data_IF_814802597668
#
_entry.id   IF_814802597668
#
_cell.length_a   1.000
_cell.length_b   1.000
_cell.length_c   1.000
_cell.angle_alpha   90.00
_cell.angle_beta   90.00
_cell.angle_gamma   90.00
#
_symmetry.space_group_name_H-M   'P 1'
#
loop_
_entity.id
_entity.type
_entity.pdbx_description
1 polymer ?
#
# COMPACT_ATOMS: atom_id res chain seq x y z
N UNK A 1 -29.44 -96.97 13.36
CA UNK A 1 -30.16 -95.60 14.17
C UNK A 1 -28.24 -95.18 14.32
N UNK A 2 -28.07 -94.44 12.49
CA UNK A 2 -26.29 -93.64 13.02
C UNK A 2 -26.54 -92.65 11.57
N UNK A 3 -27.29 -92.38 11.16
CA UNK A 3 -27.41 -91.40 10.24
C UNK A 3 -28.08 -89.98 10.39
N UNK A 4 -29.08 -90.00 11.38
CA UNK A 4 -29.92 -89.23 11.59
C UNK A 4 -29.13 -87.74 12.65
N UNK A 5 -27.93 -88.50 12.91
CA UNK A 5 -26.84 -87.34 13.84
C UNK A 5 -26.03 -86.81 13.22
N UNK A 6 -25.64 -87.36 11.87
CA UNK A 6 -24.73 -86.22 11.64
C UNK A 6 -25.64 -85.93 10.51
N UNK A 7 -26.61 -85.40 10.13
CA UNK A 7 -27.36 -84.12 9.20
C UNK A 7 -27.38 -83.45 10.13
N UNK A 8 -27.87 -83.71 11.99
CA UNK A 8 -28.31 -82.45 12.71
C UNK A 8 -26.64 -81.41 12.61
N UNK A 9 -25.46 -82.08 12.77
CA UNK A 9 -24.61 -81.35 12.92
C UNK A 9 -24.08 -80.11 11.70
N UNK A 10 -24.05 -80.71 10.79
CA UNK A 10 -23.97 -80.13 9.48
C UNK A 10 -24.42 -79.24 9.14
N UNK A 11 -26.35 -78.95 9.21
CA UNK A 11 -27.05 -77.85 9.47
C UNK A 11 -26.69 -76.66 10.35
N UNK A 12 -26.43 -77.26 11.50
CA UNK A 12 -26.45 -76.36 12.71
C UNK A 12 -24.77 -75.62 12.60
N UNK A 13 -23.61 -76.25 12.13
CA UNK A 13 -22.67 -75.48 11.24
C UNK A 13 -22.19 -74.50 10.43
N UNK A 14 -23.69 -74.23 9.79
CA UNK A 14 -23.91 -74.03 8.51
C UNK A 14 -24.41 -72.84 8.88
N UNK A 15 -25.45 -73.02 9.74
CA UNK A 15 -26.33 -71.78 10.05
C UNK A 15 -25.64 -70.51 11.33
N UNK A 16 -24.33 -71.36 11.79
CA UNK A 16 -23.56 -69.94 12.92
C UNK A 16 -22.35 -69.46 12.11
N UNK A 17 -22.15 -69.76 10.43
CA UNK A 17 -21.47 -69.01 10.12
C UNK A 17 -21.98 -68.13 8.98
N UNK A 18 -23.29 -68.21 8.72
CA UNK A 18 -24.06 -67.48 8.16
C UNK A 18 -24.32 -65.86 8.77
N UNK A 19 -24.14 -66.17 10.20
CA UNK A 19 -24.27 -64.53 11.21
C UNK A 19 -23.26 -64.23 12.14
N UNK A 20 -22.39 -64.62 11.76
CA UNK A 20 -20.72 -63.68 11.61
C UNK A 20 -20.27 -63.03 10.91
N UNK A 21 -21.31 -62.18 10.34
CA UNK A 21 -20.37 -61.50 9.21
C UNK A 21 -19.76 -60.25 10.22
N UNK A 22 -18.23 -60.02 10.11
CA UNK A 22 -17.56 -59.37 10.52
C UNK A 22 -18.01 -57.80 10.28
N UNK A 23 -18.68 -57.35 11.09
CA UNK A 23 -19.28 -55.20 10.90
C UNK A 23 -17.96 -55.11 9.72
N UNK A 24 -18.27 -54.57 8.80
CA UNK A 24 -17.69 -53.74 8.24
C UNK A 24 -16.76 -52.70 9.25
N UNK A 25 -15.77 -52.68 9.62
CA UNK A 25 -15.09 -51.54 10.40
C UNK A 25 -14.78 -50.34 8.63
N UNK A 26 -16.15 -49.37 8.62
CA UNK A 26 -15.62 -48.62 7.85
C UNK A 26 -14.29 -47.79 8.54
N UNK A 27 -12.95 -48.22 7.75
CA UNK A 27 -11.82 -47.90 7.64
C UNK A 27 -11.98 -46.22 7.74
N UNK A 28 -11.89 -45.27 9.05
CA UNK A 28 -11.98 -43.56 8.13
C UNK A 28 -11.45 -43.43 6.94
N UNK A 29 -12.06 -42.68 6.59
CA UNK A 29 -11.96 -42.37 4.79
C UNK A 29 -11.03 -41.34 5.25
N UNK A 30 -9.14 -41.93 4.99
CA UNK A 30 -7.98 -41.06 4.37
C UNK A 30 -8.13 -39.50 4.96
N UNK A 31 -8.02 -39.12 6.19
CA UNK A 31 -8.18 -37.60 6.43
C UNK A 31 -6.89 -37.34 5.76
N UNK A 32 -7.69 -36.69 4.19
CA UNK A 32 -6.48 -36.26 3.47
C UNK A 32 -6.03 -34.84 3.84
N UNK A 33 -4.76 -35.29 3.90
CA UNK A 33 -3.60 -34.44 4.54
C UNK A 33 -3.83 -33.47 3.41
N UNK A 34 -4.28 -32.02 3.94
CA UNK A 34 -3.96 -30.69 2.85
C UNK A 34 -2.69 -30.86 2.08
N UNK A 35 -2.44 -30.84 1.09
CA UNK A 35 -1.22 -30.68 0.30
C UNK A 35 -0.63 -29.42 0.57
N UNK A 36 0.47 -29.36 -0.08
CA UNK A 36 1.38 -28.06 -0.07
C UNK A 36 0.69 -26.86 -0.83
N UNK A 37 -0.37 -27.54 -1.60
CA UNK A 37 -1.15 -26.41 -3.09
C UNK A 37 -2.11 -26.27 -2.12
N UNK A 38 -3.01 -26.64 -1.14
CA UNK A 38 -4.38 -26.68 -0.47
C UNK A 38 -3.56 -25.30 0.45
N UNK A 39 -2.50 -25.61 0.84
CA UNK A 39 -2.34 -24.64 2.33
C UNK A 39 -2.05 -23.58 1.46
N UNK A 40 -1.58 -23.28 0.04
CA UNK A 40 -0.87 -21.92 -0.69
C UNK A 40 -2.11 -21.57 -1.00
N UNK A 41 -3.19 -22.65 -1.23
CA UNK A 41 -4.42 -21.44 -1.75
C UNK A 41 -5.26 -21.27 -0.83
N UNK A 42 -5.38 -21.59 0.56
CA UNK A 42 -5.78 -21.09 1.78
C UNK A 42 -5.06 -19.73 2.52
N UNK A 43 -4.16 -20.01 2.06
CA UNK A 43 -3.05 -18.67 2.37
C UNK A 43 -3.60 -17.28 1.70
N UNK A 44 -3.77 -18.04 0.10
CA UNK A 44 -3.82 -16.77 -0.49
C UNK A 44 -5.52 -16.31 -0.50
N UNK A 45 -6.21 -16.79 0.23
CA UNK A 45 -7.57 -16.81 -0.05
C UNK A 45 -8.07 -16.06 1.91
N UNK A 46 -6.54 -16.44 2.72
CA UNK A 46 -6.92 -15.31 3.92
C UNK A 46 -6.36 -14.05 3.66
N UNK A 47 -5.22 -14.01 2.62
CA UNK A 47 -4.48 -12.74 1.60
C UNK A 47 -5.73 -11.62 1.42
N UNK A 48 -6.49 -12.19 0.32
CA UNK A 48 -7.82 -11.30 0.14
C UNK A 48 -8.78 -11.00 0.85
N UNK A 49 -9.03 -11.88 1.80
CA UNK A 49 -9.55 -11.07 3.12
C UNK A 49 -8.79 -10.19 4.26
N UNK A 50 -7.46 -10.00 4.02
CA UNK A 50 -6.60 -9.09 4.98
C UNK A 50 -6.63 -10.26 6.69
N UNK A 51 -6.42 -11.36 6.04
CA UNK A 51 -6.47 -11.57 7.60
C UNK A 51 -5.09 -12.25 7.07
N UNK A 52 -3.76 -11.16 7.55
CA UNK A 52 -2.41 -11.44 7.12
C UNK A 52 -1.65 -12.57 8.12
N UNK A 53 -2.02 -12.79 9.29
CA UNK A 53 -1.09 -13.60 9.91
C UNK A 53 -1.70 -14.80 9.88
N UNK A 54 -3.32 -15.25 9.55
CA UNK A 54 -3.61 -16.81 8.88
C UNK A 54 -3.08 -16.85 7.39
N UNK A 55 -2.55 -16.10 6.93
CA UNK A 55 -2.42 -16.07 5.92
C UNK A 55 -0.41 -16.97 5.55
N UNK A 56 0.03 -16.38 6.65
CA UNK A 56 1.43 -16.77 6.63
C UNK A 56 1.60 -18.12 7.36
N UNK A 57 0.08 -18.23 8.47
CA UNK A 57 0.22 -19.36 9.25
C UNK A 57 0.30 -20.90 7.98
N UNK A 58 -0.89 -20.48 7.15
CA UNK A 58 -0.90 -21.56 5.64
C UNK A 58 -0.28 -21.62 4.96
N UNK A 59 1.11 -20.17 4.38
CA UNK A 59 2.09 -20.13 3.95
C UNK A 59 3.02 -21.02 4.66
N UNK A 60 3.38 -21.28 5.65
CA UNK A 60 4.08 -21.91 6.21
C UNK A 60 4.10 -23.40 6.69
N UNK A 61 2.81 -23.75 6.62
CA UNK A 61 2.23 -25.42 6.48
C UNK A 61 2.44 -25.91 4.97
N UNK A 62 2.34 -24.72 3.81
CA UNK A 62 2.97 -25.29 2.51
C UNK A 62 4.64 -25.71 2.50
N UNK A 63 5.13 -24.58 3.05
CA UNK A 63 6.86 -24.36 2.71
C UNK A 63 7.16 -25.77 3.88
N UNK A 64 6.53 -26.17 4.89
CA UNK A 64 7.10 -27.12 5.25
C UNK A 64 6.79 -28.69 4.89
N UNK A 65 5.85 -28.58 3.87
CA UNK A 65 5.36 -29.62 2.90
C UNK A 65 6.21 -30.22 1.94
N UNK A 66 6.64 -28.92 1.48
CA UNK A 66 7.24 -28.45 0.25
C UNK A 66 8.28 -27.75 0.41
N UNK A 67 9.70 -27.34 0.89
CA UNK A 67 10.63 -26.34 1.22
C UNK A 67 11.24 -25.74 0.12
N UNK A 68 10.94 -25.96 -0.85
CA UNK A 68 11.09 -25.42 -2.24
C UNK A 68 10.01 -24.45 -3.16
N UNK A 69 8.84 -24.67 -2.38
CA UNK A 69 7.77 -24.08 -2.87
C UNK A 69 7.81 -22.63 -3.09
N UNK A 70 8.62 -22.15 -4.06
CA UNK A 70 8.75 -21.15 -4.72
C UNK A 70 7.91 -19.56 -4.89
N UNK A 71 6.27 -20.01 -5.01
CA UNK A 71 4.73 -19.38 -4.62
C UNK A 71 5.07 -19.22 -3.30
N UNK A 72 4.73 -19.99 -2.54
CA UNK A 72 4.24 -19.41 -1.30
C UNK A 72 6.18 -18.72 -0.44
N UNK A 73 6.70 -18.38 -0.58
CA UNK A 73 7.76 -18.22 -0.19
C UNK A 73 7.50 -16.55 -0.67
N UNK A 74 7.21 -16.52 -1.78
CA UNK A 74 6.71 -14.79 -2.26
C UNK A 74 5.19 -14.47 -1.69
N UNK A 75 4.52 -15.52 -1.87
CA UNK A 75 3.17 -15.10 -1.28
C UNK A 75 3.50 -14.33 0.24
N UNK A 76 4.52 -15.17 0.38
CA UNK A 76 4.26 -15.02 2.61
C UNK A 76 5.28 -14.00 2.59
N UNK A 77 6.30 -13.40 1.63
CA UNK A 77 7.05 -11.94 1.48
C UNK A 77 5.72 -10.85 1.32
N UNK A 78 4.58 -11.40 0.46
CA UNK A 78 4.07 -10.06 0.34
C UNK A 78 3.06 -10.12 2.12
N UNK A 79 2.57 -10.88 2.48
CA UNK A 79 1.63 -10.91 3.10
C UNK A 79 2.65 -9.87 5.09
N UNK A 80 4.13 -10.82 4.77
CA UNK A 80 5.01 -9.26 6.32
C UNK A 80 4.99 -8.29 5.40
N UNK A 81 4.81 -8.23 3.89
CA UNK A 81 5.40 -6.32 3.59
C UNK A 81 3.58 -5.70 3.94
N UNK A 82 2.57 -6.29 4.23
CA UNK A 82 1.07 -5.78 4.60
C UNK A 82 0.89 -5.56 5.89
N UNK A 83 2.07 -6.50 7.02
CA UNK A 83 2.13 -6.84 8.46
C UNK A 83 3.05 -5.14 8.90
N UNK A 84 4.35 -5.32 8.00
CA UNK A 84 5.21 -4.19 7.80
C UNK A 84 6.35 -4.79 8.28
N UNK A 85 6.30 -5.93 8.45
CA UNK A 85 7.75 -6.44 9.18
C UNK A 85 8.21 -6.92 8.03
N UNK A 86 9.77 -5.83 7.30
CA UNK A 86 10.11 -5.51 6.41
C UNK A 86 11.19 -6.61 6.17
N UNK A 87 11.79 -7.09 7.23
CA UNK A 87 12.69 -8.09 7.48
C UNK A 87 12.78 -9.22 7.07
N UNK A 88 11.48 -9.44 7.38
CA UNK A 88 10.93 -11.20 6.94
C UNK A 88 10.35 -11.45 5.64
N UNK A 89 9.95 -10.01 5.15
CA UNK A 89 9.80 -9.82 3.66
C UNK A 89 10.94 -10.15 2.71
N UNK A 90 11.79 -9.25 3.28
CA UNK A 90 13.30 -9.53 2.75
C UNK A 90 13.76 -10.95 2.50
N UNK A 91 13.63 -11.80 3.91
CA UNK A 91 14.19 -12.75 3.88
C UNK A 91 14.06 -14.19 2.83
N UNK A 92 12.27 -13.94 3.18
CA UNK A 92 10.66 -15.07 2.33
C UNK A 92 11.58 -14.48 0.56
N UNK A 93 11.10 -12.80 0.23
CA UNK A 93 11.65 -12.61 -1.34
C UNK A 93 12.80 -13.14 -1.68
N UNK A 94 13.92 -13.27 -0.76
CA UNK A 94 15.14 -13.68 -1.09
C UNK A 94 15.45 -15.27 -1.44
N UNK A 95 14.57 -16.00 -0.80
CA UNK A 95 14.54 -17.60 -0.52
C UNK A 95 13.76 -17.12 -1.69
N UNK A 96 12.63 -16.94 -2.43
CA UNK A 96 12.06 -16.90 -3.89
C UNK A 96 12.91 -17.38 -4.37
N UNK A 97 13.55 -15.49 -4.52
CA UNK A 97 14.76 -15.27 -5.63
C UNK A 97 15.73 -16.84 -5.75
N UNK A 98 16.39 -17.03 -4.46
CA UNK A 98 17.37 -17.99 -4.79
C UNK A 98 16.86 -19.16 -5.69
N UNK A 99 15.34 -19.76 -5.75
CA UNK A 99 14.70 -21.11 -6.07
C UNK A 99 13.85 -20.81 -7.31
N UNK A 100 13.85 -19.14 -7.64
CA UNK A 100 13.60 -19.07 -9.06
C UNK A 100 13.97 -17.67 -9.31
N UNK A 101 15.31 -17.30 -10.16
CA UNK A 101 15.71 -16.28 -10.55
C UNK A 101 15.02 -15.37 -11.61
N UNK A 102 14.45 -15.80 -12.16
CA UNK A 102 13.19 -15.10 -13.57
C UNK A 102 12.06 -15.10 -12.98
N UNK A 103 11.85 -14.92 -11.63
CA UNK A 103 10.13 -14.23 -11.28
C UNK A 103 10.77 -13.00 -10.75
N UNK A 104 9.79 -12.29 -11.23
CA UNK A 104 9.70 -10.76 -11.16
C UNK A 104 8.95 -10.28 -9.35
N UNK A 105 8.13 -10.88 -9.62
CA UNK A 105 7.54 -10.54 -8.29
C UNK A 105 8.22 -10.52 -7.23
N UNK A 106 9.38 -11.66 -7.01
CA UNK A 106 10.08 -11.17 -5.69
C UNK A 106 11.30 -10.30 -5.95
N UNK A 107 11.20 -9.39 -6.64
CA UNK A 107 12.18 -9.02 -6.76
C UNK A 107 11.62 -7.49 -6.55
N UNK A 108 10.20 -7.52 -7.48
CA UNK A 108 9.64 -6.05 -6.89
C UNK A 108 9.15 -6.12 -5.29
N UNK A 109 8.79 -7.01 -4.91
CA UNK A 109 8.21 -7.15 -3.64
C UNK A 109 9.61 -7.34 -2.43
N UNK A 110 11.02 -7.27 -3.03
CA UNK A 110 11.86 -7.57 -2.16
C UNK A 110 12.40 -5.69 -2.08
N UNK A 111 12.34 -5.15 -3.39
CA UNK A 111 12.48 -3.61 -3.43
C UNK A 111 11.76 -2.87 -2.38
N UNK A 112 10.28 -3.44 -2.63
CA UNK A 112 9.40 -2.23 -1.30
C UNK A 112 9.98 -2.78 -0.41
N UNK A 113 9.80 -3.66 0.20
CA UNK A 113 10.32 -4.01 1.82
C UNK A 113 11.90 -3.06 1.87
N UNK A 114 12.94 -3.30 0.85
CA UNK A 114 14.08 -1.93 1.30
C UNK A 114 13.52 -0.49 0.92
N UNK A 115 12.59 -0.33 0.13
CA UNK A 115 12.06 1.01 -0.17
C UNK A 115 11.28 1.59 1.48
N UNK A 116 11.03 0.71 2.29
CA UNK A 116 10.03 0.97 3.29
C UNK A 116 10.71 0.99 4.64
N UNK A 117 12.22 0.29 4.47
CA UNK A 117 13.33 0.57 4.77
C UNK A 117 14.07 2.14 5.07
N UNK A 118 13.95 2.42 4.16
CA UNK A 118 14.67 3.61 3.61
C UNK A 118 15.91 3.22 2.80
N UNK A 119 16.11 1.95 2.66
CA UNK A 119 17.00 1.61 2.06
C UNK A 119 17.22 1.66 0.25
N UNK A 120 16.59 2.66 0.11
CA UNK A 120 16.96 3.17 -1.40
C UNK A 120 17.73 2.43 -2.33
N UNK A 121 19.05 2.19 -1.88
CA UNK A 121 20.03 1.70 -3.10
C UNK A 121 19.87 0.44 -3.42
N UNK A 122 19.43 0.02 -2.33
CA UNK A 122 19.09 -1.86 -2.60
C UNK A 122 17.37 -1.77 -3.02
N UNK A 123 16.57 -1.16 -3.03
CA UNK A 123 15.54 -0.74 -3.64
C UNK A 123 15.86 -0.56 -5.27
N UNK A 124 16.35 0.28 -5.38
CA UNK A 124 16.78 0.50 -6.83
C UNK A 124 17.52 -0.67 -7.45
N UNK A 125 18.51 -1.52 -7.03
CA UNK A 125 18.90 -2.64 -7.43
C UNK A 125 17.95 -3.82 -7.61
N UNK A 126 17.09 -4.20 -6.78
CA UNK A 126 15.93 -4.64 -7.41
C UNK A 126 14.98 -4.25 -8.10
N UNK A 127 14.70 -3.33 -8.41
CA UNK A 127 13.90 -2.78 -9.35
C UNK A 127 14.72 -2.73 -10.82
N UNK A 128 15.91 -2.36 -10.77
CA UNK A 128 16.74 -2.66 -12.26
C UNK A 128 16.60 -4.25 -12.39
N UNK A 129 16.93 -5.13 -11.31
CA UNK A 129 16.53 -6.73 -11.71
C UNK A 129 15.16 -7.06 -12.16
N UNK A 130 13.71 -6.52 -11.93
CA UNK A 130 12.70 -6.29 -12.33
C UNK A 130 12.37 -5.71 -13.61
N UNK A 131 13.46 -5.13 -13.93
CA UNK A 131 13.20 -4.25 -15.34
C UNK A 131 14.32 -5.24 -16.36
N UNK A 132 15.10 -5.85 -16.03
CA UNK A 132 15.76 -6.76 -16.46
C UNK A 132 15.04 -8.21 -16.97
N UNK A 133 14.49 -8.45 -16.60
CA UNK A 133 13.83 -9.88 -16.52
C UNK A 133 12.41 -9.55 -17.56
N UNK A 134 11.22 -8.16 -17.20
CA UNK A 134 10.61 -7.57 -17.58
C UNK A 134 10.55 -6.30 -17.78
N UNK A 135 11.16 -5.86 -18.90
CA UNK A 135 10.94 -4.26 -19.64
C UNK A 135 9.68 -3.39 -19.67
N UNK A 136 8.74 -4.16 -19.90
CA UNK A 136 7.46 -3.59 -20.16
C UNK A 136 6.09 -3.43 -18.56
N UNK A 137 6.67 -3.85 -17.52
CA UNK A 137 6.47 -3.86 -16.26
C UNK A 137 6.52 -2.06 -15.96
N UNK A 138 5.39 -1.51 -15.95
CA UNK A 138 5.23 -0.10 -15.27
C UNK A 138 5.47 -0.01 -13.66
N UNK A 139 5.10 -0.89 -12.84
CA UNK A 139 5.48 -0.89 -11.46
C UNK A 139 6.77 -0.84 -11.06
N UNK A 140 8.08 -1.41 -12.01
CA UNK A 140 8.98 -1.71 -11.70
C UNK A 140 10.08 -0.41 -11.95
N UNK A 141 9.91 0.69 -13.00
CA UNK A 141 10.16 1.54 -13.27
C UNK A 141 9.03 2.21 -12.48
N UNK A 142 7.85 2.89 -11.75
CA UNK A 142 7.83 3.68 -10.98
C UNK A 142 7.76 3.38 -9.61
N UNK A 143 8.08 2.43 -8.72
CA UNK A 143 8.70 1.92 -8.10
C UNK A 143 10.48 2.37 -7.56
N UNK A 144 11.32 2.41 -8.74
CA UNK A 144 12.36 2.92 -9.07
C UNK A 144 12.00 3.96 -9.21
N UNK A 145 10.86 5.05 -9.49
CA UNK A 145 11.28 6.13 -9.56
C UNK A 145 10.88 6.55 -8.38
N UNK A 146 10.11 6.03 -7.12
CA UNK A 146 10.21 6.50 -5.98
C UNK A 146 11.46 6.43 -5.25
N UNK A 147 12.61 4.72 -5.28
CA UNK A 147 13.16 5.00 -4.98
C UNK A 147 14.22 6.34 -5.16
N UNK A 148 14.43 6.25 -6.09
CA UNK A 148 15.38 7.25 -6.78
C UNK A 148 14.85 9.04 -6.25
N UNK A 149 13.70 8.87 -6.33
CA UNK A 149 12.94 10.39 -5.18
C UNK A 149 13.61 10.32 -3.87
N UNK A 150 13.27 9.23 -3.10
CA UNK A 150 13.89 8.96 -1.65
C UNK A 150 14.81 9.00 -1.32
N UNK A 151 16.14 9.39 -2.45
CA UNK A 151 17.24 8.91 -2.12
C UNK A 151 17.90 10.64 -2.47
N UNK A 152 17.02 11.35 -3.42
CA UNK A 152 17.00 12.75 -4.07
C UNK A 152 17.29 12.66 -5.10
N UNK A 153 17.31 11.96 -5.79
CA UNK A 153 18.42 11.66 -7.26
C UNK A 153 17.00 12.17 -8.40
N UNK A 154 16.11 13.49 -7.96
CA UNK A 154 15.46 13.90 -8.61
C UNK A 154 15.16 13.69 -10.10
N UNK A 155 16.23 14.18 -10.54
CA UNK A 155 16.28 13.99 -12.38
C UNK A 155 15.99 12.08 -13.04
N UNK A 156 16.52 11.89 -12.08
CA UNK A 156 16.48 9.78 -12.12
C UNK A 156 15.06 9.81 -12.05
N UNK A 157 14.44 10.25 -10.95
CA UNK A 157 12.92 9.92 -10.41
C UNK A 157 11.83 10.66 -11.53
N UNK A 158 11.82 11.53 -11.81
CA UNK A 158 10.88 11.90 -13.03
C UNK A 158 11.50 11.19 -14.18
N UNK A 159 12.51 10.97 -14.97
CA UNK A 159 13.18 9.96 -15.94
C UNK A 159 12.48 8.56 -16.10
N UNK A 160 12.13 8.17 -14.70
CA UNK A 160 11.59 6.74 -13.97
C UNK A 160 9.96 6.86 -14.27
N UNK A 161 9.83 7.66 -13.55
CA UNK A 161 7.73 8.24 -14.18
C UNK A 161 7.75 8.38 -15.04
N UNK A 162 8.54 8.89 -16.18
CA UNK A 162 8.23 8.96 -17.17
C UNK A 162 8.32 7.68 -18.16
N UNK A 163 9.18 7.00 -17.94
CA UNK A 163 9.30 5.17 -18.32
C UNK A 163 7.65 4.77 -17.90
N UNK A 164 7.24 4.91 -16.54
CA UNK A 164 6.21 4.35 -15.95
C UNK A 164 4.99 4.43 -16.78
N UNK A 165 4.96 5.67 -17.23
CA UNK A 165 3.79 6.37 -17.85
C UNK A 165 4.04 5.96 -19.42
N UNK A 166 4.93 5.38 -20.21
CA UNK A 166 4.95 5.20 -21.22
C UNK A 166 4.41 3.77 -21.40
N UNK A 167 4.58 2.85 -20.12
CA UNK A 167 4.35 1.56 -20.09
C UNK A 167 2.86 0.99 -19.37
N UNK A 168 2.61 2.10 -18.87
CA UNK A 168 1.25 1.78 -17.93
C UNK A 168 -0.11 1.54 -18.93
N UNK A 169 -1.17 0.61 -19.05
CA UNK A 169 -1.89 0.98 -19.99
C UNK A 169 -2.53 2.09 -19.59
N UNK A 170 -3.23 2.78 -20.59
CA UNK A 170 -3.81 3.92 -20.38
C UNK A 170 -5.41 3.73 -19.77
N UNK A 171 -5.97 2.53 -19.38
CA UNK A 171 -7.37 2.15 -19.04
C UNK A 171 -7.31 2.39 -17.52
N UNK A 172 -5.63 2.08 -17.01
CA UNK A 172 -5.73 2.18 -15.25
C UNK A 172 -5.29 3.90 -14.87
N UNK A 173 -6.58 4.25 -14.80
CA UNK A 173 -6.73 5.39 -14.17
C UNK A 173 -5.89 5.62 -12.74
N UNK A 174 -6.65 4.86 -11.44
CA UNK A 174 -5.35 5.25 -10.40
C UNK A 174 -4.08 5.09 -10.26
N UNK A 175 -3.53 4.03 -10.67
CA UNK A 175 -1.77 3.87 -10.60
C UNK A 175 -1.32 5.21 -11.89
N UNK A 176 -2.11 5.54 -12.67
CA UNK A 176 -1.84 6.56 -13.59
C UNK A 176 -1.87 8.32 -12.46
N UNK A 177 -2.85 8.42 -11.74
CA UNK A 177 -3.13 9.22 -11.35
C UNK A 177 -1.99 9.64 -10.09
N UNK A 178 -1.66 8.25 -9.36
CA UNK A 178 -0.23 8.32 -8.75
C UNK A 178 0.84 8.88 -9.22
N UNK A 179 1.15 8.35 -10.21
CA UNK A 179 2.45 8.27 -11.46
C UNK A 179 2.44 10.21 -11.35
N UNK A 180 1.35 10.97 -12.17
CA UNK A 180 1.42 12.02 -11.75
C UNK A 180 1.56 12.78 -10.54
N UNK A 181 0.88 12.11 -9.75
CA UNK A 181 0.65 12.91 -8.61
C UNK A 181 2.28 12.90 -7.40
N UNK A 182 2.62 11.72 -7.71
CA UNK A 182 4.73 11.29 -7.45
C UNK A 182 5.32 12.70 -8.47
N UNK A 183 5.31 12.05 -9.80
CA UNK A 183 6.17 13.73 -10.28
C UNK A 183 6.28 14.36 -10.26
N UNK A 184 5.09 15.30 -10.18
CA UNK A 184 4.25 16.74 -9.38
C UNK A 184 5.20 16.92 -8.75
N UNK A 185 5.34 16.23 -7.48
CA UNK A 185 6.12 16.15 -6.21
C UNK A 185 8.02 16.62 -6.41
N UNK A 186 7.85 15.36 -7.43
CA UNK A 186 9.42 15.47 -7.55
C UNK A 186 9.95 17.33 -8.45
N UNK A 187 9.02 17.23 -9.18
CA UNK A 187 9.04 18.78 -9.92
C UNK A 187 8.81 19.96 -9.04
N UNK A 188 8.23 19.80 -7.64
CA UNK A 188 7.49 20.74 -7.05
C UNK A 188 9.63 20.91 -6.25
N UNK A 189 9.89 19.72 -5.81
CA UNK A 189 11.02 19.69 -5.09
C UNK A 189 12.25 20.65 -6.14
N UNK A 190 11.99 20.29 -7.01
CA UNK A 190 13.14 20.88 -7.96
C UNK A 190 12.23 22.44 -8.21
N UNK A 191 11.56 23.10 -7.77
CA UNK A 191 11.02 24.50 -8.07
C UNK A 191 10.64 24.58 -9.56
N UNK A 192 10.24 23.66 -10.02
CA UNK A 192 9.62 23.84 -11.67
C UNK A 192 7.63 23.72 -10.93
N UNK A 193 7.42 25.20 -10.36
CA UNK A 193 5.98 24.72 -9.81
C UNK A 193 4.72 24.34 -11.30
N UNK A 194 5.62 25.18 -12.34
CA UNK A 194 4.81 25.32 -13.76
C UNK A 194 4.24 23.90 -14.10
N UNK A 195 5.41 23.09 -14.38
CA UNK A 195 5.49 21.95 -14.43
C UNK A 195 4.56 20.26 -13.49
N UNK A 196 4.78 20.47 -12.31
CA UNK A 196 4.40 20.61 -11.33
C UNK A 196 2.69 20.26 -10.99
N UNK A 197 2.17 21.84 -11.16
CA UNK A 197 0.85 21.99 -11.49
C UNK A 197 0.05 20.80 -12.59
N UNK A 198 0.58 21.03 -13.75
CA UNK A 198 0.56 20.28 -15.61
C UNK A 198 -0.01 18.84 -14.28
N UNK A 199 1.24 18.29 -13.75
CA UNK A 199 0.99 17.18 -13.44
C UNK A 199 0.00 16.51 -12.09
N UNK A 200 -0.15 17.56 -11.95
CA UNK A 200 -1.11 17.79 -10.42
C UNK A 200 -2.82 17.46 -10.93
N UNK A 201 -3.15 18.20 -12.22
CA UNK A 201 -3.95 18.60 -13.12
C UNK A 201 -4.22 17.53 -13.57
N UNK A 202 -3.48 16.55 -14.25
CA UNK A 202 -3.63 15.19 -14.24
C UNK A 202 -4.25 14.62 -13.30
N UNK A 203 -3.43 14.19 -12.27
CA UNK A 203 -3.54 13.22 -11.27
C UNK A 203 -5.21 13.81 -10.78
N UNK A 204 -5.46 15.24 -10.82
CA UNK A 204 -7.04 15.40 -10.25
C UNK A 204 -7.88 14.98 -11.11
N UNK A 205 -8.06 14.77 -12.78
CA UNK A 205 -8.39 14.46 -13.82
C UNK A 205 -8.76 12.96 -13.36
N UNK A 206 -7.61 12.34 -13.61
CA UNK A 206 -7.87 10.71 -13.07
C UNK A 206 -8.82 10.23 -11.93
N UNK A 207 -8.14 11.27 -10.90
CA UNK A 207 -8.77 10.66 -9.30
C UNK A 207 -9.65 11.44 -8.81
N UNK A 208 -10.51 12.85 -9.02
CA UNK A 208 -11.20 13.78 -8.23
C UNK A 208 -11.48 13.56 -6.79
N UNK A 209 -11.21 12.54 -6.60
CA UNK A 209 -11.67 12.32 -5.24
C UNK A 209 -10.50 12.31 -3.83
N UNK A 210 -9.24 12.00 -5.07
CA UNK A 210 -7.88 12.75 -3.79
C UNK A 210 -7.38 13.35 -3.91
N UNK A 211 -7.34 14.00 -2.24
CA UNK A 211 -7.28 15.30 -1.66
C UNK A 211 -5.96 15.92 -1.44
N UNK A 212 -4.49 14.54 -2.05
CA UNK A 212 -3.43 14.50 -1.49
C UNK A 212 -3.02 16.00 -3.09
N UNK A 213 -3.91 15.24 -3.66
CA UNK A 213 -3.20 15.86 -5.36
C UNK A 213 -3.70 17.53 -5.52
N UNK A 214 -4.99 17.91 -5.00
CA UNK A 214 -5.13 19.12 -4.33
C UNK A 214 -4.43 19.84 -3.75
N UNK A 215 -4.14 19.18 -2.62
CA UNK A 215 -3.32 19.50 -1.31
C UNK A 215 -1.52 19.91 -2.41
N UNK A 216 -0.96 19.39 -3.02
CA UNK A 216 0.00 19.51 -3.61
C UNK A 216 0.39 20.80 -4.58
N UNK A 217 -0.80 20.64 -5.34
CA UNK A 217 -1.29 21.97 -6.12
C UNK A 217 -1.53 23.23 -5.28
N UNK A 218 -2.50 23.09 -4.26
CA UNK A 218 -2.34 24.44 -3.89
C UNK A 218 -1.17 24.72 -3.32
N UNK A 219 -0.59 24.11 -3.09
CA UNK A 219 1.15 24.65 -2.61
C UNK A 219 2.00 24.70 -3.70
N UNK A 220 1.92 23.98 -4.68
CA UNK A 220 2.39 24.30 -6.41
C UNK A 220 1.94 25.59 -6.20
N UNK A 221 0.64 26.89 -6.49
CA UNK A 221 -0.34 27.81 -6.18
C UNK A 221 0.63 28.23 -5.49
N UNK A 222 0.32 28.37 -4.63
CA UNK A 222 0.75 29.19 -3.09
C UNK A 222 2.56 29.74 -3.52
N UNK A 223 3.63 28.58 -3.73
CA UNK A 223 4.87 28.65 -4.28
C UNK A 223 5.05 29.89 -5.46
N UNK A 224 3.57 29.35 -6.46
CA UNK A 224 4.17 30.07 -7.83
C UNK A 224 3.23 31.42 -7.37
N UNK A 225 2.85 32.17 -6.47
CA UNK A 225 2.04 33.45 -6.44
C UNK A 225 0.83 33.44 -6.41
N UNK A 226 0.05 32.04 -6.81
CA UNK A 226 -0.91 31.83 -7.59
C UNK A 226 -1.44 32.14 -5.33
N UNK A 227 -2.44 32.53 -4.85
CA UNK A 227 -3.09 32.89 -3.84
C UNK A 227 -4.38 31.79 -4.42
N UNK A 228 -4.75 32.69 -5.05
CA UNK A 228 -6.11 32.62 -5.43
C UNK A 228 -6.48 31.07 -5.79
N UNK A 229 -5.63 30.31 -6.28
CA UNK A 229 -5.65 29.02 -7.11
C UNK A 229 -5.17 28.39 -5.87
N UNK A 230 -4.23 28.15 -4.59
CA UNK A 230 -3.92 27.92 -3.71
C UNK A 230 -5.14 27.75 -2.60
N UNK A 231 -6.11 29.08 -2.55
CA UNK A 231 -6.97 29.36 -1.37
C UNK A 231 -8.47 28.07 -2.20
N UNK A 232 -8.44 28.09 -3.51
CA UNK A 232 -9.37 27.03 -4.56
C UNK A 232 -9.13 25.69 -3.86
N UNK A 233 -8.04 25.38 -4.06
CA UNK A 233 -7.87 24.05 -3.74
C UNK A 233 -7.25 23.45 -2.42
N UNK A 234 -7.19 24.40 -1.72
CA UNK A 234 -7.22 23.91 0.22
C UNK A 234 -8.44 24.11 0.41
N UNK A 235 -9.36 24.49 -0.55
CA UNK A 235 -10.78 24.60 0.03
C UNK A 235 -11.53 23.33 0.08
N UNK A 236 -11.09 22.68 -1.47
CA UNK A 236 -11.46 21.39 -2.41
C UNK A 236 -10.94 20.48 -0.86
N UNK A 237 -9.38 20.50 -0.55
CA UNK A 237 -8.92 19.59 0.38
C UNK A 237 -9.63 19.21 1.57
N UNK A 238 -10.25 20.35 2.29
CA UNK A 238 -11.02 20.59 3.27
C UNK A 238 -12.41 19.48 3.30
N UNK A 239 -12.52 20.21 1.65
CA UNK A 239 -14.00 19.58 1.76
C UNK A 239 -14.10 18.22 1.54
N UNK A 240 -12.47 17.41 1.19
CA UNK A 240 -13.02 16.22 0.90
C UNK A 240 -12.08 15.49 2.25
N UNK A 241 -11.16 16.19 3.27
CA UNK A 241 -10.93 16.08 4.10
C UNK A 241 -10.70 16.90 5.45
N UNK A 242 -11.99 17.12 6.23
CA UNK A 242 -12.50 17.94 6.79
C UNK A 242 -11.26 17.86 8.05
N UNK A 243 -10.83 16.89 8.28
CA UNK A 243 -9.82 16.83 9.08
C UNK A 243 -8.40 17.60 8.80
N UNK A 244 -8.18 17.50 7.96
CA UNK A 244 -6.65 18.47 7.57
C UNK A 244 -6.29 19.26 7.98
N UNK A 245 -6.07 19.35 8.79
CA UNK A 245 -5.08 20.50 9.92
C UNK A 245 -4.08 21.26 9.15
N UNK A 246 -3.62 21.36 8.32
CA UNK A 246 -2.41 21.39 7.33
C UNK A 246 -2.95 22.31 6.37
N UNK A 247 -3.97 21.64 5.85
CA UNK A 247 -4.83 22.98 4.75
C UNK A 247 -5.64 23.85 4.81
N UNK A 248 -5.91 24.02 6.53
CA UNK A 248 -6.46 25.19 7.10
C UNK A 248 -5.18 26.22 7.63
N UNK A 249 -4.18 25.75 7.59
CA UNK A 249 -3.55 26.95 8.08
C UNK A 249 -2.64 27.05 6.61
N UNK A 250 -2.65 26.70 5.90
CA UNK A 250 -2.05 26.91 4.34
C UNK A 250 -3.51 28.20 3.78
N UNK A 251 -4.72 27.56 3.66
CA UNK A 251 -5.89 28.35 3.17
C UNK A 251 -5.70 29.47 3.83
N UNK A 252 -5.20 29.95 5.53
CA UNK A 252 -5.13 30.83 6.11
C UNK A 252 -4.09 31.44 5.62
N UNK A 253 -3.04 31.45 5.42
CA UNK A 253 -2.25 31.42 4.49
C UNK A 253 -2.31 32.35 3.34
N UNK A 254 -2.57 31.76 2.73
CA UNK A 254 -3.05 32.22 1.46
C UNK A 254 -3.98 33.39 1.13
N UNK A 255 -5.55 33.04 1.83
CA UNK A 255 -5.89 34.18 2.44
C UNK A 255 -5.66 35.73 3.04
N UNK A 256 -4.27 35.59 3.76
CA UNK A 256 -3.91 36.38 4.35
C UNK A 256 -3.08 37.49 3.32
N UNK A 257 -2.59 36.93 2.42
CA UNK A 257 -1.65 37.22 0.98
C UNK A 257 -3.08 38.10 0.72
N UNK A 258 -4.26 37.58 0.35
CA UNK A 258 -5.16 38.00 -0.26
C UNK A 258 -5.44 39.43 0.13
N UNK A 259 -5.20 39.56 1.41
CA UNK A 259 -6.42 40.52 2.06
C UNK A 259 -7.52 40.14 2.81
N UNK A 260 -7.61 38.79 2.63
CA UNK A 260 -8.83 38.29 3.78
C UNK A 260 -8.40 37.62 5.01
N UNK A 261 -8.12 39.14 5.90
CA UNK A 261 -7.91 38.54 7.06
C UNK A 261 -8.88 37.90 8.33
N UNK A 262 -10.29 38.13 8.23
CA UNK A 262 -11.28 37.62 8.74
C UNK A 262 -11.16 35.76 8.61
N UNK A 263 -10.90 35.47 7.33
CA UNK A 263 -10.65 34.23 6.51
C UNK A 263 -9.65 33.47 7.12
N UNK A 264 -8.47 33.89 7.10
CA UNK A 264 -7.10 33.99 7.78
C UNK A 264 -6.88 33.53 9.04
N UNK A 265 -7.80 34.57 10.03
CA UNK A 265 -8.07 33.95 11.26
C UNK A 265 -8.68 32.82 11.49
N UNK A 266 -9.85 32.33 11.04
CA UNK A 266 -10.98 31.26 11.46
C UNK A 266 -10.21 30.49 11.29
N UNK A 267 -9.54 30.09 9.78
CA UNK A 267 -8.85 29.19 9.76
C UNK A 267 -7.63 28.73 10.37
N UNK A 268 -6.95 29.42 10.32
CA UNK A 268 -5.88 29.20 12.14
C UNK A 268 -6.47 29.07 13.18
N UNK A 269 -7.56 29.30 13.55
CA UNK A 269 -8.68 29.19 14.44
C UNK A 269 -8.64 27.57 14.66
N UNK A 270 -9.52 27.30 13.31
CA UNK A 270 -10.27 25.90 13.13
C UNK A 270 -8.46 24.95 13.17
N UNK A 271 -7.53 25.47 12.37
CA UNK A 271 -6.27 24.48 12.44
C UNK A 271 -5.92 24.33 13.74
N UNK A 272 -5.44 25.10 14.78
CA UNK A 272 -5.18 24.76 15.98
C UNK A 272 -6.47 24.09 16.73
N UNK A 273 -7.10 23.77 16.86
CA UNK A 273 -8.52 23.11 17.77
C UNK A 273 -8.20 21.75 16.89
N UNK A 274 -8.33 21.57 15.51
CA UNK A 274 -7.61 19.96 15.01
C UNK A 274 -6.49 19.23 15.37
N UNK A 275 -5.26 20.52 15.51
CA UNK A 275 -4.16 19.91 16.35
C UNK A 275 -4.32 20.09 17.66
N UNK A 276 -4.73 20.69 18.26
CA UNK A 276 -5.32 20.00 19.59
C UNK A 276 -5.43 18.90 19.90
N UNK A 277 -7.18 18.16 18.68
CA UNK A 277 -7.43 17.27 18.91
C UNK A 277 -6.63 15.89 18.45
N UNK A 278 -5.71 16.20 17.53
CA UNK A 278 -4.74 14.84 17.23
C UNK A 278 -3.49 14.90 17.84
N UNK A 279 -3.39 15.71 19.20
CA UNK A 279 -2.44 15.57 20.30
C UNK A 279 -1.23 16.17 19.86
N UNK A 280 -0.80 16.94 18.71
CA UNK A 280 0.14 17.70 17.88
C UNK A 280 0.98 18.98 18.49
N UNK A 281 0.88 18.94 19.64
CA UNK A 281 1.75 19.98 20.43
C UNK A 281 2.22 21.05 19.79
N UNK A 282 3.44 20.32 18.75
CA UNK A 282 4.24 21.38 18.20
C UNK A 282 3.65 21.74 17.36
N UNK A 283 2.68 21.31 16.29
CA UNK A 283 2.01 22.15 14.94
C UNK A 283 0.91 23.05 16.00
N UNK A 284 0.41 22.47 17.06
CA UNK A 284 -0.45 23.27 17.84
C UNK A 284 -0.34 25.04 18.19
N UNK A 285 1.65 24.64 18.93
CA UNK A 285 1.99 26.01 19.25
C UNK A 285 2.42 26.59 17.81
N UNK A 286 2.73 26.06 16.97
CA UNK A 286 2.85 26.90 15.88
C UNK A 286 1.98 27.57 14.57
N UNK A 287 0.78 26.96 15.48
CA UNK A 287 -0.31 27.98 14.71
C UNK A 287 -0.89 28.91 15.44
N UNK A 288 -0.45 28.45 16.76
CA UNK A 288 -1.29 29.84 17.86
C UNK A 288 -0.27 31.07 17.64
N UNK A 289 1.28 30.71 17.48
CA UNK A 289 2.26 31.82 17.42
C UNK A 289 2.06 32.72 15.76
N UNK A 290 1.83 31.44 14.58
CA UNK A 290 1.20 32.03 13.64
C UNK A 290 -0.47 33.04 13.75
N UNK A 291 -0.83 32.78 14.59
CA UNK A 291 -2.24 33.32 14.45
C UNK A 291 -2.24 34.62 15.52
N UNK A 292 -1.18 34.93 16.07
CA UNK A 292 -0.84 35.88 17.23
C UNK A 292 0.04 36.85 16.76
N UNK A 293 0.90 36.26 15.69
CA UNK A 293 1.66 37.22 14.89
C UNK A 293 0.60 38.09 13.46
N UNK A 294 -0.10 37.45 12.77
CA UNK A 294 -1.01 37.87 11.91
C UNK A 294 -1.90 38.66 12.39
N UNK A 295 -2.52 38.66 13.64
CA UNK A 295 -3.31 39.50 14.29
C UNK A 295 -2.81 40.63 14.94
N UNK A 296 -1.27 40.92 15.34
CA UNK A 296 -0.55 41.99 15.06
C UNK A 296 -0.16 42.72 13.92
N UNK A 297 0.05 41.97 13.08
CA UNK A 297 0.50 43.00 11.73
C UNK A 297 -1.08 43.48 11.35
N UNK A 298 -1.90 42.80 11.03
CA UNK A 298 -3.53 43.44 10.96
C UNK A 298 -3.82 44.32 12.00
N UNK A 299 -3.69 44.67 12.98
CA UNK A 299 -3.70 45.51 14.23
C UNK A 299 -2.93 46.89 13.37
N UNK A 300 -1.34 46.56 13.37
CA UNK A 300 -0.69 47.76 12.52
C UNK A 300 -0.83 48.46 11.87
N UNK A 301 -1.49 47.44 10.95
CA UNK A 301 -1.99 48.15 9.78
C UNK A 301 -3.40 48.77 10.12
N UNK A 302 -4.22 48.36 10.47
CA UNK A 302 -5.33 49.79 10.92
C UNK A 302 -5.41 50.68 11.21
N UNK A 303 -3.83 50.98 12.15
CA UNK A 303 -3.66 51.95 13.17
C UNK A 303 -2.91 53.05 12.21
N UNK A 304 -1.97 52.49 10.77
CA UNK A 304 -1.20 53.38 10.49
C UNK A 304 -1.89 54.03 9.01
N UNK A 305 -3.62 53.12 8.74
CA UNK A 305 -4.21 53.49 7.63
C UNK A 305 -5.47 54.73 8.02
#
# INVERSE_FOLDING_TARGET
>A
MTDFRRLFLSVFIAFLLIFSTPSAYSLPLPITENTSSEFLNLGVDQMRRGNYNKAIENFNQAIQLQPDFTVAYSDRCLAYLQLQDYYQAVTDCTQAINLATENVEPYLNRGLAHYRQGNYLAAIANYNQAIALKPDDFRAYYNRGLACAGEGNYPEAIANYNLALTQIPQTTSLPLANIYNDRGLVRFELQDFAAAMLDFDLAIRLNPQDYRAYFNRACACGRNGDNFGAVRDFSQVIRLNTSNALAYVNRGVASYRLGYHQKAIADLQTASEYFGHQGNRVAYKKTLDLLKSLRQQIQLATEIA
#
